data_IF_564717803851
#
_entry.id   IF_564717803851
#
_cell.length_a   1.000
_cell.length_b   1.000
_cell.length_c   1.000
_cell.angle_alpha   90.00
_cell.angle_beta   90.00
_cell.angle_gamma   90.00
#
_symmetry.space_group_name_H-M   'P 1'
#
loop_
_entity.id
_entity.type
_entity.pdbx_description
1 polymer ?
#
# COMPACT_ATOMS: atom_id res chain seq x y z
N UNK A 1 48.34 13.49 -13.18
CA UNK A 1 47.70 13.25 -12.14
C UNK A 1 46.19 12.69 -12.63
N UNK A 2 45.93 11.52 -12.14
CA UNK A 2 44.51 11.24 -12.52
C UNK A 2 43.51 11.39 -11.85
N UNK A 3 42.37 12.41 -12.07
CA UNK A 3 40.85 12.81 -10.95
C UNK A 3 40.69 11.44 -10.32
N UNK A 4 40.25 11.20 -9.40
CA UNK A 4 39.67 10.33 -8.47
C UNK A 4 37.79 10.17 -9.48
N UNK A 5 37.58 9.14 -10.02
CA UNK A 5 36.58 9.03 -10.24
C UNK A 5 35.43 8.84 -9.03
N UNK A 6 34.60 10.08 -8.83
CA UNK A 6 33.62 9.49 -7.97
C UNK A 6 32.97 8.62 -8.30
N UNK A 7 32.50 7.48 -7.88
CA UNK A 7 31.56 6.89 -8.13
C UNK A 7 30.04 7.22 -7.73
N UNK A 8 29.36 7.80 -8.87
CA UNK A 8 27.64 7.86 -8.53
C UNK A 8 27.29 6.97 -7.68
N UNK A 9 27.26 6.83 -6.34
CA UNK A 9 25.92 6.19 -5.38
C UNK A 9 24.50 6.06 -6.66
N UNK A 10 24.76 4.94 -7.05
CA UNK A 10 23.53 4.84 -7.34
C UNK A 10 21.81 5.65 -7.05
N UNK A 11 21.41 6.43 -6.71
CA UNK A 11 20.62 6.71 -5.92
C UNK A 11 19.29 5.86 -6.08
N UNK A 12 18.88 5.29 -5.18
CA UNK A 12 18.35 4.10 -5.25
C UNK A 12 16.91 4.83 -4.70
N UNK A 13 16.10 5.03 -5.85
CA UNK A 13 14.77 5.91 -5.48
C UNK A 13 14.34 5.59 -3.93
N UNK A 14 13.67 6.47 -3.52
CA UNK A 14 13.30 6.24 -2.21
C UNK A 14 11.88 5.43 -1.90
N UNK A 15 11.15 5.34 -2.82
CA UNK A 15 10.27 4.36 -2.94
C UNK A 15 10.42 2.69 -2.98
N UNK A 16 12.05 2.70 -3.28
CA UNK A 16 12.62 1.41 -3.72
C UNK A 16 12.73 1.14 -2.64
N UNK A 17 13.38 1.61 -1.50
CA UNK A 17 13.48 1.13 0.31
C UNK A 17 12.34 1.06 1.14
N UNK A 18 10.92 1.90 0.45
CA UNK A 18 9.62 1.40 1.28
C UNK A 18 9.21 -0.07 0.70
N UNK A 19 9.90 -0.86 1.63
CA UNK A 19 9.51 -2.54 1.76
C UNK A 19 7.86 -2.49 2.33
N UNK A 20 7.57 -1.68 2.80
CA UNK A 20 5.92 -2.22 3.43
C UNK A 20 5.17 -1.48 1.99
N UNK A 21 4.98 -0.18 1.78
CA UNK A 21 4.28 0.54 0.58
C UNK A 21 4.49 -0.69 -0.84
N UNK A 22 5.65 -1.06 -1.09
CA UNK A 22 5.84 -2.18 -2.16
C UNK A 22 4.96 -3.59 -2.06
N UNK A 23 4.84 -3.48 -0.52
CA UNK A 23 4.40 -4.77 -0.14
C UNK A 23 2.73 -4.99 -0.55
N UNK A 24 2.23 -3.47 0.18
CA UNK A 24 0.90 -3.19 -0.38
C UNK A 24 0.19 -3.21 -1.57
N UNK A 25 1.15 -2.60 -2.36
CA UNK A 25 1.17 -2.31 -3.75
C UNK A 25 0.75 -4.12 -4.23
N UNK A 26 1.75 -5.08 -3.44
CA UNK A 26 2.04 -6.13 -4.30
C UNK A 26 0.32 -6.90 -3.70
N UNK A 27 -0.52 -6.52 -2.66
CA UNK A 27 -1.30 -6.76 -2.17
C UNK A 27 -2.63 -6.94 -3.38
N UNK A 28 -2.44 -5.76 -4.08
CA UNK A 28 -3.43 -5.54 -5.07
C UNK A 28 -2.64 -6.25 -6.35
N UNK A 29 -1.74 -6.60 -6.65
CA UNK A 29 -0.74 -7.08 -7.77
C UNK A 29 -0.27 -5.92 -8.87
N UNK A 30 0.33 -4.69 -8.01
CA UNK A 30 0.90 -3.65 -8.55
C UNK A 30 2.56 -4.29 -8.10
N UNK A 31 3.24 -3.99 -9.13
CA UNK A 31 4.88 -3.99 -10.00
C UNK A 31 5.60 -2.58 -8.91
N UNK A 32 4.86 -2.14 -9.24
CA UNK A 32 5.59 -0.65 -8.72
C UNK A 32 4.17 0.48 -8.13
N UNK A 33 5.07 1.88 -7.22
CA UNK A 33 3.77 2.06 -6.90
C UNK A 33 3.08 3.72 -7.86
N UNK A 34 3.72 3.70 -8.75
CA UNK A 34 3.51 4.19 -10.02
C UNK A 34 2.68 3.31 -11.02
N UNK A 35 2.66 2.34 -11.37
CA UNK A 35 1.56 1.96 -11.24
C UNK A 35 0.28 1.50 -11.41
N UNK A 36 0.15 1.92 -10.04
CA UNK A 36 -0.80 1.32 -9.11
C UNK A 36 -1.66 2.75 -8.92
N UNK A 37 -0.91 3.61 -8.64
CA UNK A 37 -1.30 5.75 -8.72
C UNK A 37 -1.50 5.68 -10.34
N UNK A 38 -1.01 5.35 -11.25
CA UNK A 38 -1.28 5.62 -12.71
C UNK A 38 -3.25 5.13 -12.95
N UNK A 39 -3.12 3.75 -12.60
CA UNK A 39 -4.18 2.92 -12.93
C UNK A 39 -5.39 3.61 -12.27
N UNK A 40 -5.05 4.36 -10.52
CA UNK A 40 -6.39 4.61 -9.76
C UNK A 40 -6.72 6.11 -10.75
N UNK A 41 -5.52 7.03 -10.95
CA UNK A 41 -5.89 8.16 -11.25
C UNK A 41 -6.88 8.13 -12.03
N UNK A 42 -7.74 7.48 -12.99
CA UNK A 42 -8.63 7.11 -13.91
C UNK A 42 -9.90 7.14 -13.10
N UNK A 43 -9.75 6.52 -11.93
CA UNK A 43 -10.92 6.45 -10.71
C UNK A 43 -11.95 7.93 -10.23
N UNK A 44 -13.28 7.52 -10.51
CA UNK A 44 -14.02 9.19 -10.13
C UNK A 44 -13.69 8.82 -8.70
N UNK A 45 -13.91 10.24 -7.95
CA UNK A 45 -13.97 10.55 -6.69
C UNK A 45 -15.33 9.98 -6.28
N UNK A 46 -14.93 9.68 -4.55
CA UNK A 46 -16.48 9.35 -4.18
C UNK A 46 -17.05 7.71 -4.12
N UNK A 47 -18.35 7.77 -4.16
CA UNK A 47 -18.90 6.57 -3.73
C UNK A 47 -19.80 6.58 -4.98
N UNK A 48 -20.01 5.25 -4.99
CA UNK A 48 -21.62 4.65 -6.37
C UNK A 48 -22.64 5.06 -5.25
N UNK A 49 -24.02 4.56 -6.13
CA UNK A 49 -24.92 4.52 -5.40
C UNK A 49 -25.22 3.84 -4.20
N UNK A 50 -24.54 2.20 -4.28
CA UNK A 50 -24.72 1.17 -3.27
C UNK A 50 -23.95 1.51 -2.37
N UNK A 51 -23.17 2.79 -2.49
CA UNK A 51 -21.87 3.15 -1.62
C UNK A 51 -20.63 2.78 -1.48
N UNK A 52 -19.88 1.93 -2.48
CA UNK A 52 -18.71 1.58 -2.65
C UNK A 52 -17.82 2.47 -3.21
N UNK A 53 -16.57 2.36 -3.12
CA UNK A 53 -15.79 3.82 -3.62
C UNK A 53 -15.38 3.22 -5.11
N UNK A 54 -15.26 3.94 -5.81
CA UNK A 54 -14.50 3.53 -7.47
C UNK A 54 -13.32 3.32 -7.59
N UNK A 55 -12.43 2.95 -5.95
CA UNK A 55 -10.98 2.79 -6.01
C UNK A 55 -11.31 1.64 -5.58
N UNK A 56 -12.26 1.45 -4.87
CA UNK A 56 -12.89 -0.49 -4.56
C UNK A 56 -12.93 -1.05 -5.70
N UNK A 57 -13.71 -0.60 -6.67
CA UNK A 57 -14.40 -0.77 -7.90
C UNK A 57 -13.06 -1.71 -9.40
N UNK A 58 -12.16 -0.46 -8.93
CA UNK A 58 -10.58 -0.76 -9.54
C UNK A 58 -9.97 -1.66 -9.16
N UNK A 59 -9.71 -2.04 -7.86
CA UNK A 59 -9.19 -2.73 -7.27
C UNK A 59 -10.00 -4.21 -7.07
N UNK A 60 -10.99 -4.21 -7.31
CA UNK A 60 -11.89 -5.60 -7.37
C UNK A 60 -11.44 -5.97 -9.14
N UNK A 61 -11.71 -5.34 -9.42
CA UNK A 61 -11.41 -5.27 -11.19
C UNK A 61 -10.39 -6.67 -11.35
N UNK A 62 -9.45 -6.37 -10.81
CA UNK A 62 -8.10 -7.10 -11.15
C UNK A 62 -8.21 -8.57 -10.61
N UNK A 63 -9.47 -9.04 -10.33
CA UNK A 63 -9.79 -10.39 -9.80
C UNK A 63 -8.74 -11.04 -9.36
N UNK A 64 -7.87 -12.23 -9.78
CA UNK A 64 -7.05 -13.14 -8.95
C UNK A 64 -5.33 -12.24 -8.87
N UNK A 65 -5.32 -11.40 -9.16
CA UNK A 65 -4.23 -10.22 -9.12
C UNK A 65 -4.43 -10.20 -7.31
N UNK A 66 -5.39 -9.68 -6.98
CA UNK A 66 -5.93 -9.59 -5.55
C UNK A 66 -5.78 -10.34 -4.82
N UNK A 67 -4.81 -10.18 -3.49
CA UNK A 67 -4.72 -11.14 -2.02
C UNK A 67 -5.06 -11.10 -1.52
N UNK A 68 -6.37 -9.76 -1.34
CA UNK A 68 -6.57 -9.58 -0.15
C UNK A 68 -7.94 -9.77 -0.41
N UNK A 69 -8.50 -10.69 1.01
CA UNK A 69 -10.04 -11.17 0.26
C UNK A 69 -11.21 -10.16 0.26
N UNK A 70 -12.01 -10.40 -1.08
CA UNK A 70 -13.21 -9.03 -1.59
C UNK A 70 -14.20 -8.78 -0.37
N UNK A 71 -14.17 -10.00 0.65
CA UNK A 71 -15.11 -9.21 1.62
C UNK A 71 -14.26 -8.59 2.64
N UNK A 72 -13.08 -8.58 3.34
CA UNK A 72 -11.99 -7.75 4.07
C UNK A 72 -12.21 -6.13 3.19
N UNK A 73 -11.95 -6.41 1.51
CA UNK A 73 -11.54 -5.51 0.89
C UNK A 73 -12.93 -4.40 1.09
N UNK A 74 -14.01 -5.02 0.85
CA UNK A 74 -15.40 -4.37 1.19
C UNK A 74 -15.29 -3.44 2.60
N UNK A 75 -15.18 -4.41 3.28
CA UNK A 75 -15.56 -4.14 4.75
C UNK A 75 -14.46 -2.90 4.93
N UNK A 76 -13.09 -3.03 4.58
CA UNK A 76 -12.28 -1.75 4.58
C UNK A 76 -12.77 -0.52 4.36
N UNK A 77 -13.40 -0.58 2.75
CA UNK A 77 -14.20 0.32 1.99
C UNK A 77 -15.36 1.24 2.80
N UNK A 78 -16.39 0.39 3.63
CA UNK A 78 -17.25 0.64 4.38
C UNK A 78 -16.96 1.21 5.72
N UNK A 79 -15.59 0.66 6.03
CA UNK A 79 -15.12 1.80 7.05
C UNK A 79 -14.41 3.09 6.43
N UNK A 80 -13.77 3.63 5.65
CA UNK A 80 -13.42 4.25 4.54
C UNK A 80 -14.76 5.40 4.44
N UNK A 81 -16.12 4.97 3.86
CA UNK A 81 -17.20 5.35 3.85
C UNK A 81 -17.48 5.97 5.16
N UNK A 82 -17.55 5.47 6.26
CA UNK A 82 -18.23 5.63 7.78
C UNK A 82 -17.14 7.05 8.51
N UNK A 83 -16.20 6.60 8.42
CA UNK A 83 -14.80 8.09 8.87
C UNK A 83 -15.31 8.93 7.80
N UNK A 84 -15.34 9.08 7.20
CA UNK A 84 -15.34 9.89 5.98
C UNK A 84 -17.14 10.34 6.14
N UNK A 85 -17.89 10.11 6.55
CA UNK A 85 -19.13 10.57 6.95
C UNK A 85 -19.70 11.27 8.14
N UNK A 86 -18.62 10.72 9.13
CA UNK A 86 -18.57 11.09 10.51
C UNK A 86 -17.45 12.92 10.20
N UNK A 87 -16.45 12.77 9.75
CA UNK A 87 -15.83 13.84 9.82
C UNK A 87 -16.55 14.83 8.77
N UNK A 88 -17.34 14.64 7.40
CA UNK A 88 -18.03 15.50 7.24
C UNK A 88 -19.57 16.31 7.99
N UNK A 89 -20.02 15.00 9.00
CA UNK A 89 -20.90 15.74 9.57
C UNK A 89 -21.28 16.94 10.11
N UNK A 90 -19.32 17.22 10.67
CA UNK A 90 -19.39 19.00 11.35
C UNK A 90 -18.75 19.65 10.08
N UNK A 91 -19.02 19.51 8.89
CA UNK A 91 -18.19 20.42 8.25
C UNK A 91 -19.50 21.56 6.97
N UNK A 92 -19.06 22.56 7.14
CA UNK A 92 -20.16 22.87 6.11
C UNK A 92 -19.83 22.79 4.70
N UNK A 93 -18.56 22.72 4.62
CA UNK A 93 -17.96 21.65 2.99
C UNK A 93 -17.64 20.75 2.76
N UNK A 94 -18.46 19.57 2.38
CA UNK A 94 -18.30 17.99 2.80
C UNK A 94 -16.67 17.88 1.73
N UNK A 95 -15.84 16.99 2.48
CA UNK A 95 -14.67 16.52 1.68
C UNK A 95 -15.27 15.49 1.00
N UNK A 96 -14.90 15.52 -0.31
CA UNK A 96 -14.46 13.91 -0.99
C UNK A 96 -13.08 13.44 -0.91
N UNK A 97 -12.46 12.47 -0.95
CA UNK A 97 -11.20 11.56 -0.88
C UNK A 97 -10.90 11.61 -2.28
N UNK A 98 -10.08 12.17 -2.72
CA UNK A 98 -9.22 11.50 -3.85
C UNK A 98 -8.74 10.03 -4.26
N UNK A 99 -8.15 9.68 -5.16
CA UNK A 99 -7.76 8.37 -5.29
C UNK A 99 -6.86 7.80 -4.32
N UNK A 100 -5.71 8.76 -4.53
CA UNK A 100 -4.24 8.80 -3.40
C UNK A 100 -4.82 8.64 -2.35
N UNK A 101 -5.80 9.87 -1.57
CA UNK A 101 -6.19 9.86 -0.58
C UNK A 101 -7.06 8.40 0.40
N UNK A 102 -8.05 8.27 -0.62
CA UNK A 102 -8.72 6.75 -0.14
C UNK A 102 -7.45 5.46 -0.35
N UNK A 103 -6.75 5.59 -0.73
CA UNK A 103 -5.65 4.95 -0.96
C UNK A 103 -4.45 4.68 0.35
N UNK A 104 -4.60 5.75 0.77
CA UNK A 104 -3.14 5.95 2.29
C UNK A 104 -4.38 5.64 3.65
N UNK A 105 -6.15 6.14 3.49
CA UNK A 105 -6.33 5.33 4.30
C UNK A 105 -6.83 3.89 3.96
N UNK A 106 -6.87 3.37 3.02
CA UNK A 106 -7.02 1.66 2.89
C UNK A 106 -6.33 1.41 3.66
N UNK A 107 -4.75 1.45 3.26
CA UNK A 107 -3.96 1.20 3.42
C UNK A 107 -3.25 0.98 4.91
N UNK A 108 -3.79 2.33 5.46
CA UNK A 108 -3.87 2.56 6.68
C UNK A 108 -5.14 1.21 7.51
N UNK A 109 -6.35 0.83 6.96
CA UNK A 109 -7.84 -0.05 7.84
C UNK A 109 -6.31 -1.58 7.80
N UNK A 110 -5.96 -1.86 6.41
CA UNK A 110 -4.90 -3.08 6.52
C UNK A 110 -4.04 -3.37 7.28
N UNK A 111 -3.26 -1.97 7.45
CA UNK A 111 -1.93 -2.94 8.39
C UNK A 111 -2.44 -2.47 9.97
N UNK A 112 -3.85 -1.95 10.38
CA UNK A 112 -4.41 -1.99 11.46
C UNK A 112 -5.37 -3.01 11.97
N UNK A 113 -5.36 -3.75 11.24
CA UNK A 113 -6.29 -5.08 10.79
C UNK A 113 -5.06 -6.42 10.81
N UNK A 114 -4.51 -6.29 10.25
CA UNK A 114 -2.80 -7.23 10.06
C UNK A 114 -2.16 -7.04 11.53
N UNK A 115 -1.88 -6.05 11.66
CA UNK A 115 -1.23 -5.58 12.94
C UNK A 115 -1.42 -5.99 14.19
N UNK A 116 -2.98 -5.66 14.53
CA UNK A 116 -3.54 -6.28 15.50
C UNK A 116 -3.99 -7.40 15.65
N UNK A 117 -4.75 -8.10 14.74
CA UNK A 117 -6.06 -9.18 14.48
C UNK A 117 -4.86 -10.43 13.94
N UNK A 118 -4.10 -10.05 12.81
CA UNK A 118 -2.97 -11.04 11.89
C UNK A 118 -1.57 -10.59 12.00
N UNK A 119 -1.27 -10.70 13.21
CA UNK A 119 0.24 -10.01 13.35
C UNK A 119 1.22 -11.20 12.53
N UNK A 120 1.34 -12.11 12.96
CA UNK A 120 1.71 -13.92 12.46
C UNK A 120 1.59 -13.83 10.90
N UNK A 121 0.54 -13.56 10.65
CA UNK A 121 0.32 -13.85 9.19
C UNK A 121 0.62 -12.80 8.83
N UNK A 122 0.93 -11.04 8.82
CA UNK A 122 1.41 -9.93 8.14
C UNK A 122 2.79 -10.04 8.44
N UNK A 123 3.68 -10.71 9.50
CA UNK A 123 5.16 -10.91 8.99
C UNK A 123 5.52 -12.46 8.07
N UNK A 124 4.67 -13.28 8.14
CA UNK A 124 4.83 -13.94 7.22
C UNK A 124 5.17 -13.51 5.79
N UNK A 125 4.13 -13.26 5.70
CA UNK A 125 3.30 -12.34 4.37
C UNK A 125 4.64 -11.40 3.84
N UNK A 126 5.13 -10.65 4.61
CA UNK A 126 5.84 -9.26 4.12
C UNK A 126 7.43 -9.85 4.13
N UNK A 127 7.56 -10.84 5.53
CA UNK A 127 8.85 -11.40 4.85
C UNK A 127 9.18 -12.43 3.86
N UNK A 128 8.08 -13.53 3.45
CA UNK A 128 7.81 -14.17 2.30
C UNK A 128 8.22 -12.84 0.65
N UNK A 129 8.27 -11.71 1.06
CA UNK A 129 7.54 -10.60 -0.29
C UNK A 129 9.03 -10.01 -0.20
N UNK A 130 9.57 -9.79 0.67
CA UNK A 130 10.93 -9.26 1.04
C UNK A 130 12.01 -10.64 0.25
N UNK A 131 12.05 -11.84 0.69
CA UNK A 131 12.83 -12.77 0.15
C UNK A 131 12.47 -13.05 -1.60
N UNK A 132 11.58 -12.72 -1.65
CA UNK A 132 11.09 -12.75 -3.59
C UNK A 132 11.88 -11.29 -3.82
N UNK A 133 11.74 -10.61 -3.24
CA UNK A 133 12.32 -9.21 -3.72
C UNK A 133 13.61 -9.35 -3.93
N UNK A 134 14.20 -10.16 -2.58
CA UNK A 134 15.57 -9.59 -2.57
C UNK A 134 16.03 -11.33 -3.69
N UNK A 135 15.71 -12.47 -3.90
CA UNK A 135 15.87 -12.98 -5.08
C UNK A 135 15.70 -12.42 -6.92
N UNK A 136 14.71 -11.58 -6.67
CA UNK A 136 15.26 -10.60 -7.84
C UNK A 136 16.36 -9.63 -8.39
N UNK A 137 16.78 -9.25 -6.63
CA UNK A 137 17.90 -8.48 -6.65
C UNK A 137 19.00 -8.92 -7.45
N UNK A 138 20.42 -7.58 -8.41
CA UNK A 138 21.57 -8.52 -8.79
C UNK A 138 22.10 -8.47 -8.08
N UNK A 139 23.32 -9.56 -8.17
CA UNK A 139 24.68 -9.68 -7.25
C UNK A 139 25.35 -8.23 -6.96
N UNK A 140 25.33 -7.91 -5.94
CA UNK A 140 26.15 -6.46 -5.45
C UNK A 140 24.91 -5.58 -4.70
N UNK A 141 23.45 -5.84 -5.29
CA UNK A 141 22.26 -5.07 -4.48
C UNK A 141 22.42 -5.13 -2.96
N UNK A 142 22.05 -3.89 -2.24
CA UNK A 142 22.04 -4.04 -0.89
C UNK A 142 20.44 -4.88 -0.75
N UNK A 143 20.37 -5.48 0.13
CA UNK A 143 19.38 -7.30 0.50
C UNK A 143 18.47 -6.34 1.36
N UNK A 144 17.09 -5.99 1.28
CA UNK A 144 16.29 -5.81 2.14
C UNK A 144 16.09 -6.99 3.15
N UNK A 145 16.10 -6.45 4.58
CA UNK A 145 15.90 -7.35 5.96
C UNK A 145 14.85 -7.96 6.09
N UNK A 146 14.92 -8.43 6.85
CA UNK A 146 13.72 -9.51 7.10
C UNK A 146 13.07 -8.37 8.59
N UNK A 147 11.64 -8.61 8.26
CA UNK A 147 10.82 -7.89 9.82
C UNK A 147 10.86 -8.67 10.74
N UNK A 148 10.72 -8.01 11.97
CA UNK A 148 10.78 -8.72 13.56
C UNK A 148 9.28 -8.32 13.62
N UNK A 149 8.89 -9.02 14.60
CA UNK A 149 7.69 -8.50 15.68
C UNK A 149 7.81 -7.08 16.25
N UNK A 150 9.26 -6.92 16.21
CA UNK A 150 9.19 -5.59 16.90
C UNK A 150 8.82 -4.34 15.92
N UNK A 151 9.83 -4.47 14.97
CA UNK A 151 9.48 -4.04 13.94
C UNK A 151 7.77 -3.45 13.56
N UNK A 152 7.26 -4.34 13.83
CA UNK A 152 5.59 -4.10 13.30
C UNK A 152 4.90 -3.31 14.51
N UNK A 153 5.71 -3.20 15.40
CA UNK A 153 5.39 -2.12 16.45
C UNK A 153 5.67 -0.61 16.46
N UNK A 154 6.53 -0.35 15.79
CA UNK A 154 7.07 0.94 15.53
C UNK A 154 5.64 1.55 14.28
N UNK A 155 5.21 1.85 14.87
CA UNK A 155 3.83 2.70 14.37
C UNK A 155 4.07 3.78 13.03
N UNK A 156 5.42 4.17 12.48
CA UNK A 156 5.78 4.77 11.55
C UNK A 156 7.68 4.22 11.22
N UNK A 157 7.38 3.87 9.77
CA UNK A 157 8.51 3.75 8.78
C UNK A 157 8.54 4.79 7.44
#
# INVERSE_FOLDING_TARGET
MARPNIDKSQYVKLEQRLVLLAWFNGLFGYNTNRDLLTDLKGAAEGFDAAGRSYVYHMLESRGSKVQVPLADLARYDDNIREYLRQMNARRPEPITLRYFQHLSVLYTEIFLDWSFHRRAQMLRSLNGFVEKRNADKIVGDPKDERFSERDLAKLAF
#
